data_IF_676927210869
#
_entry.id   IF_676927210869
#
_cell.length_a   1.000
_cell.length_b   1.000
_cell.length_c   1.000
_cell.angle_alpha   90.00
_cell.angle_beta   90.00
_cell.angle_gamma   90.00
#
_symmetry.space_group_name_H-M   'P 1'
#
loop_
_entity.id
_entity.type
_entity.pdbx_description
1 polymer ?
#
# COMPACT_ATOMS: atom_id res chain seq x y z
N UNK A 1 14.82 9.26 14.65
CA UNK A 1 13.70 9.32 13.52
C UNK A 1 13.11 8.74 13.57
N UNK A 2 12.16 7.97 13.00
CA UNK A 2 10.94 6.87 12.92
C UNK A 2 11.17 6.50 11.25
N UNK A 3 11.85 5.24 11.22
CA UNK A 3 11.46 4.66 9.88
C UNK A 3 10.27 3.88 9.54
N UNK A 4 9.29 3.81 8.82
CA UNK A 4 8.46 3.01 8.31
C UNK A 4 9.12 1.22 8.10
N UNK A 5 8.98 0.71 9.09
CA UNK A 5 9.02 -1.09 8.36
C UNK A 5 8.69 -0.64 6.41
N UNK A 6 9.24 -1.91 6.17
CA UNK A 6 8.71 -2.09 4.96
C UNK A 6 7.28 -2.42 4.35
N UNK A 7 6.98 -3.45 5.28
CA UNK A 7 5.81 -3.90 5.70
C UNK A 7 4.77 -2.98 5.62
N UNK A 8 5.39 -1.36 6.51
CA UNK A 8 4.34 -0.48 6.72
C UNK A 8 4.25 0.14 5.54
N UNK A 9 5.49 0.52 4.51
CA UNK A 9 5.49 0.99 3.50
C UNK A 9 5.00 0.42 2.74
N UNK A 10 4.90 -0.67 2.40
CA UNK A 10 4.34 -1.93 1.15
C UNK A 10 2.70 -1.43 1.38
N UNK A 11 2.20 -1.26 2.66
CA UNK A 11 0.77 -1.16 3.23
C UNK A 11 0.48 0.11 2.82
N UNK A 12 1.34 1.35 2.75
CA UNK A 12 0.59 2.88 2.55
C UNK A 12 0.50 3.10 0.88
N UNK A 13 1.10 1.95 0.81
CA UNK A 13 1.14 2.14 -1.06
C UNK A 13 -0.39 1.55 -1.50
N UNK A 14 -0.81 0.76 -0.84
CA UNK A 14 -1.96 -0.08 -1.45
C UNK A 14 -2.87 0.88 -0.38
N UNK A 15 -2.74 1.50 0.60
CA UNK A 15 -3.84 2.49 1.19
C UNK A 15 -4.20 4.30 0.32
N UNK A 16 -2.80 4.40 -0.44
CA UNK A 16 -2.65 5.49 -1.14
C UNK A 16 -3.93 5.13 -2.22
N UNK A 17 -3.12 3.96 -2.52
CA UNK A 17 -3.87 3.27 -3.96
C UNK A 17 -5.48 3.24 -3.87
N UNK A 18 -5.94 2.64 -3.03
CA UNK A 18 -7.67 2.75 -2.66
C UNK A 18 -8.11 3.56 -2.24
N UNK A 19 -7.64 5.00 -1.79
CA UNK A 19 -8.24 6.29 -1.91
C UNK A 19 -8.25 7.08 -3.03
N UNK A 20 -6.82 6.73 -3.83
CA UNK A 20 -6.77 7.09 -5.25
C UNK A 20 -7.72 6.57 -6.64
N UNK A 21 -7.73 5.45 -6.87
CA UNK A 21 -8.56 4.53 -7.62
C UNK A 21 -8.47 3.18 -7.01
N UNK A 22 -9.70 2.85 -6.46
CA UNK A 22 -9.61 1.66 -5.37
C UNK A 22 -10.48 0.57 -7.22
N UNK A 23 -9.74 0.50 -8.18
CA UNK A 23 -9.98 -0.21 -9.31
C UNK A 23 -9.47 -1.21 -9.42
N UNK A 24 -9.81 -2.20 -9.81
CA UNK A 24 -8.64 -3.42 -9.44
C UNK A 24 -7.75 -3.65 -10.52
N UNK A 25 -7.83 -2.91 -11.60
CA UNK A 25 -6.86 -2.79 -12.74
C UNK A 25 -5.20 -2.28 -12.24
N UNK A 26 -5.53 -0.64 -11.48
CA UNK A 26 -4.38 -0.24 -10.93
C UNK A 26 -4.14 -1.03 -9.68
N UNK A 27 -4.57 -1.94 -8.72
CA UNK A 27 -4.29 -2.40 -8.00
C UNK A 27 -3.47 -3.37 -8.68
N UNK A 28 -3.39 -4.07 -9.34
CA UNK A 28 -2.67 -5.11 -10.44
C UNK A 28 -0.95 -4.37 -10.82
N UNK A 29 -0.94 -3.45 -11.06
CA UNK A 29 -0.05 -2.34 -11.22
C UNK A 29 0.54 -1.83 -10.49
N UNK A 30 0.17 -1.71 -9.59
CA UNK A 30 1.01 -1.22 -8.10
C UNK A 30 1.25 -2.67 -7.50
N UNK A 31 0.54 -4.00 -8.03
CA UNK A 31 1.44 -5.20 -7.33
C UNK A 31 2.62 -5.38 -7.86
N UNK A 32 2.39 -5.53 -9.38
CA UNK A 32 3.51 -5.43 -10.43
C UNK A 32 4.67 -4.38 -9.96
N UNK A 33 4.52 -2.99 -10.17
CA UNK A 33 5.80 -2.28 -10.68
C UNK A 33 6.33 -2.51 -8.88
N UNK A 34 5.69 -2.54 -7.68
CA UNK A 34 6.57 -3.06 -6.37
C UNK A 34 7.18 -4.11 -6.73
N UNK A 35 6.52 -5.40 -7.10
CA UNK A 35 7.46 -6.80 -7.21
C UNK A 35 8.61 -7.02 -8.63
N UNK A 36 8.59 -6.17 -9.24
CA UNK A 36 9.46 -5.83 -10.00
C UNK A 36 10.66 -5.11 -9.74
N UNK A 37 10.49 -3.92 -8.58
CA UNK A 37 11.39 -2.91 -8.52
C UNK A 37 11.99 -3.26 -7.00
N UNK A 38 11.06 -4.00 -6.69
CA UNK A 38 11.77 -4.34 -5.09
C UNK A 38 12.50 -5.71 -5.23
N UNK A 39 13.62 -6.28 -4.29
CA UNK A 39 14.13 -7.32 -4.29
C UNK A 39 13.06 -8.43 -3.90
N UNK A 40 12.62 -9.70 -4.71
CA UNK A 40 11.56 -10.37 -4.60
C UNK A 40 11.16 -11.13 -2.92
N UNK A 41 11.73 -11.66 -2.79
CA UNK A 41 12.18 -12.54 -1.05
C UNK A 41 11.80 -11.02 -0.52
N UNK A 42 12.03 -9.73 -0.62
CA UNK A 42 11.53 -8.53 0.62
C UNK A 42 10.32 -8.10 -0.07
N UNK A 43 10.08 -8.38 -1.05
CA UNK A 43 8.43 -7.59 -1.35
C UNK A 43 7.40 -8.90 -0.89
N UNK A 44 7.77 -9.93 -1.15
CA UNK A 44 7.01 -11.42 -0.46
C UNK A 44 6.71 -11.73 0.40
N UNK A 45 8.31 -11.18 1.32
CA UNK A 45 7.69 -11.67 2.82
C UNK A 45 6.91 -10.34 3.41
N UNK A 46 6.80 -9.45 3.03
CA UNK A 46 6.26 -8.20 3.35
C UNK A 46 4.53 -8.26 3.17
N UNK A 47 4.24 -8.91 1.97
CA UNK A 47 2.70 -9.82 1.49
C UNK A 47 2.50 -10.24 2.63
N UNK A 48 3.62 -11.48 2.15
CA UNK A 48 2.54 -12.21 3.65
C UNK A 48 3.04 -11.98 4.72
N UNK A 49 3.11 -11.35 5.17
CA UNK A 49 3.20 -10.58 6.75
C UNK A 49 2.21 -10.00 6.82
N UNK A 50 1.81 -9.01 5.99
CA UNK A 50 0.22 -8.32 5.54
C UNK A 50 -0.99 -8.78 5.98
N UNK A 51 -0.73 -10.09 4.79
CA UNK A 51 -2.02 -11.47 5.04
C UNK A 51 -2.29 -12.01 5.81
N UNK A 52 -0.92 -12.67 6.62
CA UNK A 52 -1.25 -13.08 7.91
C UNK A 52 -2.04 -12.62 8.80
N UNK A 53 -1.64 -10.99 9.07
CA UNK A 53 -2.27 -9.96 9.79
C UNK A 53 -3.43 -9.49 9.37
N UNK A 54 -4.09 -9.96 8.53
CA UNK A 54 -5.42 -9.54 8.05
C UNK A 54 -5.30 -8.45 7.37
N UNK A 55 -4.32 -7.49 7.30
CA UNK A 55 -4.07 -6.40 6.73
C UNK A 55 -4.55 -5.77 4.96
N UNK A 56 -4.17 -6.86 4.45
CA UNK A 56 -4.19 -7.11 2.79
C UNK A 56 -5.01 -8.66 2.68
N UNK A 57 -5.55 -8.73 1.64
CA UNK A 57 -6.55 -9.69 1.03
C UNK A 57 -5.75 -9.90 -0.50
N UNK A 58 -6.43 -11.32 -0.80
CA UNK A 58 -6.76 -10.80 -2.23
C UNK A 58 -5.18 -12.17 -2.96
N UNK A 59 -4.28 -12.40 -2.02
CA UNK A 59 -3.09 -13.18 -2.25
C UNK A 59 -3.23 -14.69 -2.42
N UNK A 60 -4.08 -14.73 -1.73
CA UNK A 60 -4.62 -16.90 -1.99
C UNK A 60 -4.97 -16.64 -3.40
N UNK A 61 -5.64 -15.89 -4.33
CA UNK A 61 -5.63 -15.76 -5.15
C UNK A 61 -4.57 -15.63 -6.30
N UNK A 62 -3.64 -14.64 -6.04
CA UNK A 62 -2.54 -14.41 -6.71
C UNK A 62 -1.53 -15.70 -7.26
N UNK A 63 -1.28 -16.61 -6.10
CA UNK A 63 -0.55 -17.89 -6.51
C UNK A 63 -1.33 -18.99 -7.40
N UNK A 64 -2.70 -18.47 -7.55
CA UNK A 64 -3.59 -19.60 -8.34
C UNK A 64 -4.02 -18.53 -10.19
N UNK A 65 -2.90 -17.57 -10.39
CA UNK A 65 -3.23 -17.02 -11.29
C UNK A 65 -2.49 -17.86 -12.58
N UNK A 66 -3.70 -18.17 -13.49
CA UNK A 66 -3.72 -18.52 -14.86
C UNK A 66 -4.49 -17.62 -15.53
N UNK A 67 -3.19 -17.36 -17.07
CA UNK A 67 -3.60 -16.32 -17.98
C UNK A 67 -4.99 -16.67 -18.77
N UNK A 68 -5.39 -17.49 -18.46
CA UNK A 68 -6.41 -17.89 -19.34
C UNK A 68 -7.99 -17.36 -18.44
N UNK A 69 -7.70 -17.21 -17.06
CA UNK A 69 -9.24 -17.14 -16.28
C UNK A 69 -10.00 -15.79 -16.52
N UNK A 70 -9.19 -14.69 -16.45
CA UNK A 70 -9.55 -13.71 -16.96
C UNK A 70 -9.80 -13.05 -15.98
N UNK A 71 -9.65 -13.12 -14.41
CA UNK A 71 -9.92 -12.47 -13.28
C UNK A 71 -8.69 -11.88 -12.82
N UNK A 72 -8.63 -11.26 -13.10
CA UNK A 72 -7.28 -9.96 -12.74
C UNK A 72 -7.39 -10.11 -10.83
N UNK A 73 -5.50 -10.68 -10.56
CA UNK A 73 -6.09 -10.76 -9.12
C UNK A 73 -5.15 -9.67 -8.53
N UNK A 74 -6.07 -9.50 -7.25
CA UNK A 74 -5.68 -7.76 -6.57
C UNK A 74 -5.51 -8.00 -5.26
N UNK A 75 -4.02 -8.11 -4.62
CA UNK A 75 -3.60 -7.43 -3.50
C UNK A 75 -4.16 -6.22 -2.98
N UNK A 76 -5.42 -6.23 -1.67
CA UNK A 76 -6.26 -5.14 -1.86
C UNK A 76 -5.74 -4.59 0.30
N UNK A 77 -5.69 -3.70 0.20
CA UNK A 77 -5.79 -3.34 2.13
C UNK A 77 -7.30 -3.40 2.06
N UNK A 78 -7.48 -4.08 3.45
CA UNK A 78 -8.89 -4.51 4.38
C UNK A 78 -9.31 -3.34 5.03
N UNK A 79 -9.95 -3.40 5.71
CA UNK A 79 -10.44 -2.16 6.16
C UNK A 79 -9.49 -2.15 7.71
N UNK A 80 -9.21 -3.39 8.30
CA UNK A 80 -8.07 -3.30 9.12
C UNK A 80 -6.37 -2.84 8.93
N UNK A 81 -6.11 -2.42 7.54
CA UNK A 81 -5.49 -2.37 7.27
C UNK A 81 -5.34 -0.82 7.08
N UNK A 82 -6.66 -0.28 6.98
CA UNK A 82 -6.68 1.30 6.72
C UNK A 82 -6.76 1.51 7.94
N UNK A 83 -7.00 1.08 9.36
CA UNK A 83 -7.79 1.83 10.70
C UNK A 83 -5.71 1.75 10.97
N UNK A 84 -4.87 0.38 10.36
CA UNK A 84 -3.66 0.45 10.68
C UNK A 84 -2.94 1.97 10.61
N UNK A 85 -2.98 2.10 8.97
CA UNK A 85 -2.50 3.10 8.49
C UNK A 85 -2.63 4.32 9.14
N UNK A 86 -3.99 4.50 9.80
CA UNK A 86 -4.58 5.93 10.56
C UNK A 86 -3.97 5.78 11.36
N UNK A 87 -3.51 4.54 11.98
CA UNK A 87 -2.57 4.77 13.51
C UNK A 87 -1.31 5.08 13.51
N UNK A 88 -0.93 4.43 12.36
CA UNK A 88 0.73 4.90 12.26
C UNK A 88 0.67 6.47 12.06
N UNK A 89 0.15 7.37 10.84
CA UNK A 89 0.11 8.72 10.74
C UNK A 89 -0.49 9.42 11.64
N UNK A 90 -1.33 9.00 12.95
CA UNK A 90 -1.93 9.83 13.20
C UNK A 90 -3.31 10.38 13.07
N UNK A 91 -3.55 9.49 11.61
CA UNK A 91 -5.29 9.95 10.72
C UNK A 91 -6.40 10.13 12.12
N UNK A 92 -7.26 10.67 12.14
CA UNK A 92 -8.63 10.75 12.51
C UNK A 92 -9.20 9.93 12.21
N UNK A 93 -9.84 9.23 12.31
CA UNK A 93 -11.07 7.94 11.82
C UNK A 93 -11.83 8.92 10.82
N UNK A 94 -12.54 10.14 11.77
CA UNK A 94 -13.65 10.87 10.90
C UNK A 94 -12.88 11.83 9.68
N UNK A 95 -11.22 11.50 9.41
CA UNK A 95 -11.40 12.79 8.42
C UNK A 95 -12.17 11.91 7.05
N UNK A 96 -12.35 12.69 6.06
CA UNK A 96 -12.85 12.46 4.77
C UNK A 96 -12.07 11.84 3.71
N UNK A 97 -12.00 10.98 3.05
CA UNK A 97 -11.30 10.55 2.53
C UNK A 97 -10.23 11.17 1.38
N UNK A 98 -10.55 12.29 0.82
CA UNK A 98 -9.99 12.98 0.06
C UNK A 98 -9.25 13.79 0.91
N UNK A 99 -9.41 14.16 2.28
CA UNK A 99 -8.36 15.02 2.95
C UNK A 99 -7.38 13.37 3.48
N UNK A 100 -7.59 12.25 3.27
CA UNK A 100 -6.71 11.24 3.97
C UNK A 100 -5.27 11.75 3.22
N UNK A 101 -5.40 11.66 1.84
CA UNK A 101 -4.03 11.76 0.94
C UNK A 101 -3.42 12.80 1.15
N UNK A 102 -4.54 14.43 1.66
CA UNK A 102 -3.51 15.33 2.31
C UNK A 102 -2.54 14.98 3.55
N UNK A 103 -3.17 13.96 4.48
CA UNK A 103 -2.76 14.37 5.48
C UNK A 103 -1.85 12.30 5.23
N UNK A 104 -1.56 11.74 4.38
CA UNK A 104 -0.21 10.84 3.91
C UNK A 104 0.89 12.06 3.44
N UNK A 105 0.34 13.11 2.90
CA UNK A 105 1.87 13.73 2.54
C UNK A 105 2.44 14.60 3.70
N UNK A 106 1.30 14.97 4.17
CA UNK A 106 1.35 15.79 5.28
C UNK A 106 2.39 15.19 6.62
N UNK A 107 1.99 13.98 6.53
CA UNK A 107 2.83 13.15 7.90
C UNK A 107 3.79 12.76 7.68
N UNK A 108 4.25 12.45 6.22
CA UNK A 108 5.32 12.22 5.74
C UNK A 108 6.48 13.54 6.33
N UNK A 109 6.27 14.58 5.16
CA UNK A 109 6.89 15.95 5.64
C UNK A 109 7.03 16.20 7.45
N UNK A 110 5.99 16.02 8.04
CA UNK A 110 6.13 16.67 9.58
C UNK A 110 6.17 15.62 10.40
N UNK A 111 6.67 14.40 10.67
CA UNK A 111 6.73 13.10 11.50
C UNK A 111 8.46 12.68 11.32
N UNK A 112 8.69 13.48 9.82
CA UNK A 112 9.93 12.52 9.76
C UNK A 112 10.21 10.89 9.72
N UNK A 113 9.11 10.76 8.73
CA UNK A 113 8.64 9.32 8.55
C UNK A 113 9.65 8.79 7.21
N UNK A 114 10.88 8.43 7.33
CA UNK A 114 11.30 7.77 6.50
C UNK A 114 10.72 7.23 5.22
N UNK A 115 10.87 7.38 4.06
CA UNK A 115 10.03 6.26 2.80
C UNK A 115 11.70 5.56 2.29
N UNK A 116 12.39 4.47 2.96
CA UNK A 116 13.51 3.47 2.55
C UNK A 116 13.44 2.76 1.16
N UNK A 117 12.49 2.66 0.94
CA UNK A 117 11.72 2.07 -0.31
C UNK A 117 11.57 3.07 -1.63
N UNK A 118 12.68 2.94 -2.61
CA UNK A 118 12.59 4.23 -3.58
C UNK A 118 11.48 4.12 -4.47
N UNK A 119 10.92 2.65 -4.93
CA UNK A 119 9.45 2.29 -5.84
C UNK A 119 8.64 3.21 -5.44
N UNK A 120 8.64 2.85 -3.79
CA UNK A 120 6.98 2.94 -3.35
C UNK A 120 6.76 4.83 -2.79
N UNK A 121 8.24 5.22 -2.48
CA UNK A 121 8.14 6.58 -2.25
C UNK A 121 8.07 7.24 -3.49
N UNK A 122 8.51 7.24 -4.60
CA UNK A 122 8.36 7.74 -5.81
C UNK A 122 6.56 7.01 -6.01
N UNK A 123 6.16 6.16 -5.93
CA UNK A 123 4.75 6.02 -6.49
C UNK A 123 3.85 6.94 -5.32
N UNK A 124 4.26 7.24 -4.39
CA UNK A 124 3.64 7.69 -3.13
C UNK A 124 3.40 9.32 -3.66
N UNK A 125 4.73 9.95 -4.10
CA UNK A 125 5.25 11.24 -4.90
C UNK A 125 4.33 11.58 -6.06
N UNK A 126 4.16 10.60 -6.89
CA UNK A 126 3.09 10.48 -8.06
C UNK A 126 1.25 10.89 -7.90
N UNK A 127 1.31 10.03 -6.66
CA UNK A 127 0.16 9.74 -5.93
C UNK A 127 -0.81 10.94 -5.39
N UNK A 128 0.19 11.56 -4.72
CA UNK A 128 0.10 13.19 -4.06
C UNK A 128 0.24 14.06 -4.32
N UNK A 129 0.89 14.25 -5.68
CA UNK A 129 1.04 15.51 -6.72
C UNK A 129 -0.89 15.98 -6.75
N UNK A 130 -0.64 17.42 -6.67
CA UNK A 130 -1.74 18.23 -6.70
C UNK A 130 -1.56 18.58 -8.50
#
# INVERSE_FOLDING_TARGET
MGELAVKEQVLLAYYVQYYLENKPDVMYELHERMSENMAPAVYEIAMNNLFDQGLVNGLEKIRQYDENDGYIIKPMITNEGVLYINNVLGIQSYVSNSSKLKYVKNSLITSNLELTIPVIAEYIEESTKE
#
